data_IF_135606812001
#
_entry.id   IF_135606812001
#
_cell.length_a   1.000
_cell.length_b   1.000
_cell.length_c   1.000
_cell.angle_alpha   90.00
_cell.angle_beta   90.00
_cell.angle_gamma   90.00
#
_symmetry.space_group_name_H-M   'P 1'
#
loop_
_entity.id
_entity.type
_entity.pdbx_description
1 polymer ?
#
# COMPACT_ATOMS: atom_id res chain seq x y z
N UNK A 1 23.81 20.16 -6.66
CA UNK A 1 22.53 20.39 -7.76
C UNK A 1 21.67 19.41 -7.43
N UNK A 2 20.86 19.54 -7.51
CA UNK A 2 19.06 18.15 -7.43
C UNK A 2 18.90 18.06 -9.08
N UNK A 3 19.54 19.30 -9.94
CA UNK A 3 19.31 19.40 -11.16
C UNK A 3 19.00 18.00 -12.27
N UNK A 4 20.33 17.41 -12.16
CA UNK A 4 20.52 16.34 -12.86
C UNK A 4 19.35 14.79 -12.49
N UNK A 5 19.17 14.95 -11.33
CA UNK A 5 18.37 13.99 -10.76
C UNK A 5 17.02 14.21 -11.13
N UNK A 6 16.61 15.17 -11.05
CA UNK A 6 15.16 15.92 -11.63
C UNK A 6 14.64 15.32 -13.22
N UNK A 7 16.08 15.97 -13.90
CA UNK A 7 16.12 15.63 -15.33
C UNK A 7 15.53 14.65 -15.64
N UNK A 8 16.42 13.42 -14.74
CA UNK A 8 16.44 11.79 -15.19
C UNK A 8 15.34 11.00 -14.83
N UNK A 9 14.44 11.98 -13.38
CA UNK A 9 13.75 11.38 -12.89
C UNK A 9 12.15 11.86 -13.85
N UNK A 10 12.04 12.79 -14.77
CA UNK A 10 11.31 13.24 -15.29
C UNK A 10 11.16 12.75 -16.62
N UNK A 11 12.56 12.15 -17.15
CA UNK A 11 12.54 11.96 -18.24
C UNK A 11 12.71 9.70 -18.30
N UNK A 12 12.34 9.52 -17.40
CA UNK A 12 11.77 8.38 -16.75
C UNK A 12 10.48 8.17 -16.41
N UNK A 13 9.87 9.05 -15.97
CA UNK A 13 8.39 8.94 -16.23
C UNK A 13 7.66 9.29 -17.68
N UNK A 14 7.68 10.31 -17.97
CA UNK A 14 7.41 10.22 -19.43
C UNK A 14 7.42 9.30 -20.48
N UNK A 15 8.69 7.95 -20.24
CA UNK A 15 9.19 6.88 -21.07
C UNK A 15 8.17 5.85 -20.45
N UNK A 16 7.93 5.48 -19.27
CA UNK A 16 7.22 5.22 -18.28
C UNK A 16 5.32 5.53 -18.44
N UNK A 17 5.08 6.35 -19.56
CA UNK A 17 3.88 6.96 -19.64
C UNK A 17 3.73 6.94 -21.43
N UNK A 18 2.47 5.69 -21.40
CA UNK A 18 1.90 5.36 -22.67
C UNK A 18 0.12 5.76 -23.04
N UNK A 19 -0.28 4.54 -22.87
CA UNK A 19 -1.99 4.24 -22.66
C UNK A 19 -2.07 3.76 -21.49
N UNK A 20 -0.74 3.64 -20.98
CA UNK A 20 -1.04 3.29 -19.14
C UNK A 20 0.17 3.63 -18.72
N UNK A 21 0.07 3.92 -17.28
CA UNK A 21 1.93 3.75 -16.55
C UNK A 21 2.41 2.06 -16.75
N UNK A 22 3.68 2.79 -16.82
CA UNK A 22 4.74 1.50 -16.69
C UNK A 22 5.61 1.32 -15.44
N UNK A 23 5.48 0.21 -15.22
CA UNK A 23 6.52 -0.12 -14.00
C UNK A 23 8.11 0.29 -14.18
N UNK A 24 8.22 -0.14 -15.85
CA UNK A 24 9.55 -0.05 -15.88
C UNK A 24 9.14 0.07 -17.59
N UNK A 25 10.20 0.97 -18.63
CA UNK A 25 10.48 1.03 -20.39
C UNK A 25 10.08 0.09 -20.82
N UNK A 26 10.54 -1.26 -19.98
CA UNK A 26 11.62 -2.11 -21.09
C UNK A 26 11.30 -3.24 -20.71
N UNK A 27 11.14 -3.80 -19.99
CA UNK A 27 11.35 -4.89 -19.23
C UNK A 27 9.96 -5.71 -19.19
N UNK A 28 9.13 -5.07 -18.02
CA UNK A 28 7.44 -5.82 -17.76
C UNK A 28 6.50 -4.71 -18.57
N UNK A 29 6.50 -3.83 -18.63
CA UNK A 29 5.83 -2.62 -19.27
C UNK A 29 4.43 -2.85 -18.76
N UNK A 30 4.45 -3.02 -17.48
CA UNK A 30 3.13 -3.53 -16.77
C UNK A 30 2.54 -2.45 -16.12
N UNK A 31 1.44 -1.85 -16.10
CA UNK A 31 0.52 -0.88 -14.84
C UNK A 31 0.46 -1.69 -13.68
N UNK A 32 1.32 -1.72 -12.72
CA UNK A 32 1.69 -1.93 -11.41
C UNK A 32 0.16 -1.03 -10.77
N UNK A 33 -0.37 -1.34 -9.56
CA UNK A 33 -1.27 -0.32 -8.62
C UNK A 33 -0.06 0.48 -7.58
N UNK A 34 0.75 -0.26 -7.08
CA UNK A 34 1.68 0.49 -6.18
C UNK A 34 2.82 1.45 -6.80
N UNK A 35 3.24 1.48 -8.11
CA UNK A 35 3.93 1.71 -8.87
C UNK A 35 3.23 3.18 -9.90
N UNK A 36 2.18 2.65 -10.15
CA UNK A 36 1.32 3.87 -10.41
C UNK A 36 0.36 5.10 -9.94
N UNK A 37 0.79 4.71 -8.72
CA UNK A 37 0.06 5.70 -7.32
C UNK A 37 1.30 7.00 -7.68
N UNK A 38 2.25 6.41 -6.98
CA UNK A 38 3.71 6.62 -7.44
C UNK A 38 4.02 8.01 -8.58
N UNK A 39 3.62 7.68 -10.01
CA UNK A 39 3.41 8.00 -11.13
C UNK A 39 2.18 9.08 -11.52
N UNK A 40 1.38 8.78 -11.04
CA UNK A 40 0.28 9.63 -10.29
C UNK A 40 0.70 10.84 -9.84
N UNK A 41 1.17 10.89 -8.63
CA UNK A 41 1.11 12.16 -8.15
C UNK A 41 2.44 12.63 -8.49
N UNK A 42 3.30 12.33 -9.61
CA UNK A 42 4.57 12.91 -9.74
C UNK A 42 3.79 13.69 -11.43
N UNK A 43 3.07 12.88 -11.90
CA UNK A 43 2.46 13.73 -13.12
C UNK A 43 1.57 14.81 -12.83
N UNK A 44 1.00 14.42 -11.71
CA UNK A 44 -0.09 15.86 -11.07
C UNK A 44 1.15 16.69 -10.51
N UNK A 45 2.25 16.69 -9.52
CA UNK A 45 2.77 18.14 -9.72
C UNK A 45 3.68 18.05 -11.14
N UNK A 46 3.94 17.57 -11.75
CA UNK A 46 4.99 18.36 -13.22
C UNK A 46 3.84 18.43 -14.03
N UNK A 47 2.57 18.47 -13.98
CA UNK A 47 1.88 18.66 -15.60
C UNK A 47 0.56 19.22 -15.24
N UNK A 48 -0.05 18.79 -13.94
CA UNK A 48 -1.66 19.16 -13.75
C UNK A 48 -2.53 18.11 -14.36
N UNK A 49 -1.78 17.39 -15.35
CA UNK A 49 -2.60 16.57 -16.38
C UNK A 49 -3.58 14.94 -15.91
N UNK A 50 -4.52 14.80 -15.17
CA UNK A 50 -5.36 13.75 -14.56
C UNK A 50 -5.85 12.64 -15.42
N UNK A 51 -5.88 13.01 -16.73
CA UNK A 51 -6.37 11.73 -17.82
C UNK A 51 -5.75 10.42 -17.74
N UNK A 52 -4.15 10.28 -17.64
CA UNK A 52 -4.02 9.12 -17.58
C UNK A 52 -4.02 8.63 -16.41
N UNK A 53 -4.03 8.77 -15.03
CA UNK A 53 -4.38 9.07 -13.43
C UNK A 53 -5.87 8.24 -13.61
N UNK A 54 -7.19 9.14 -14.33
CA UNK A 54 -8.12 8.58 -14.31
C UNK A 54 -8.86 7.63 -14.56
N UNK A 55 -7.61 6.94 -16.15
CA UNK A 55 -7.71 6.16 -17.26
C UNK A 55 -6.91 4.75 -15.72
N UNK A 56 -6.08 5.09 -15.20
CA UNK A 56 -5.22 4.40 -14.64
C UNK A 56 -6.35 3.79 -13.56
N UNK A 57 -6.72 4.43 -12.75
CA UNK A 57 -7.93 4.22 -11.83
C UNK A 57 -9.26 3.33 -12.46
N UNK A 58 -9.93 3.47 -13.58
CA UNK A 58 -11.04 2.99 -13.91
C UNK A 58 -10.76 1.90 -14.55
N UNK A 59 -9.17 1.29 -15.23
CA UNK A 59 -9.09 0.03 -15.58
C UNK A 59 -8.71 -1.04 -14.38
N UNK A 60 -8.13 0.09 -13.32
CA UNK A 60 -8.16 -1.01 -11.74
C UNK A 60 -9.23 -1.20 -11.18
N UNK A 61 -10.37 -0.56 -11.04
CA UNK A 61 -11.90 -0.85 -11.35
C UNK A 61 -12.03 -2.09 -12.06
N UNK A 62 -12.06 -2.16 -13.68
CA UNK A 62 -12.42 -2.96 -14.45
C UNK A 62 -11.99 -4.54 -14.20
N UNK A 63 -10.76 -4.46 -12.98
CA UNK A 63 -10.25 -5.63 -12.76
C UNK A 63 -10.23 -6.19 -11.88
N UNK A 64 -11.44 -5.67 -11.11
CA UNK A 64 -12.33 -6.04 -9.97
C UNK A 64 -12.95 -7.56 -9.85
N UNK A 65 -12.32 -8.28 -9.27
CA UNK A 65 -12.73 -9.76 -8.90
C UNK A 65 -13.63 -9.93 -8.31
N UNK A 66 -14.41 -11.09 -8.16
CA UNK A 66 -15.49 -11.51 -7.53
C UNK A 66 -15.57 -11.76 -5.67
N UNK A 67 -14.24 -12.37 -5.47
CA UNK A 67 -13.95 -11.74 -3.88
C UNK A 67 -13.43 -10.20 -3.38
N UNK A 68 -13.78 -9.44 -4.38
CA UNK A 68 -13.44 -7.74 -3.89
C UNK A 68 -12.29 -7.60 -4.39
N UNK A 69 -11.42 -8.06 -4.53
CA UNK A 69 -9.48 -7.96 -4.58
C UNK A 69 -9.51 -7.26 -6.24
N UNK A 70 -8.36 -6.61 -6.85
CA UNK A 70 -7.80 -6.36 -7.61
C UNK A 70 -6.67 -6.89 -8.16
N UNK A 71 -6.88 -7.06 -9.65
CA UNK A 71 -5.46 -7.29 -10.35
C UNK A 71 -4.15 -6.74 -9.69
N UNK A 72 -2.75 -7.02 -9.46
CA UNK A 72 -1.95 -6.54 -9.30
C UNK A 72 -0.99 -5.20 -10.39
N UNK A 73 -1.48 -5.87 -11.51
CA UNK A 73 -1.32 -5.07 -12.98
C UNK A 73 -2.61 -5.07 -13.34
N UNK A 74 -3.12 -4.26 -14.38
CA UNK A 74 -3.78 -4.17 -15.38
C UNK A 74 -3.72 -3.33 -16.44
N UNK A 75 -4.23 -3.39 -17.61
CA UNK A 75 -4.27 -4.42 -18.22
C UNK A 75 -3.43 -5.50 -18.12
N UNK A 76 -3.47 -6.65 -18.39
CA UNK A 76 -2.71 -8.23 -17.85
C UNK A 76 -3.21 -9.45 -18.58
N UNK A 77 -2.33 -10.43 -19.02
CA UNK A 77 -2.37 -11.29 -19.84
C UNK A 77 -3.21 -12.02 -19.01
N UNK A 78 -2.66 -12.91 -17.47
CA UNK A 78 -3.25 -13.40 -16.72
C UNK A 78 -3.38 -12.78 -15.06
N UNK A 79 -4.64 -13.27 -14.61
CA UNK A 79 -4.99 -12.66 -12.97
C UNK A 79 -3.62 -13.31 -11.97
N UNK A 80 -3.04 -12.09 -11.46
CA UNK A 80 -2.32 -11.76 -10.36
C UNK A 80 -2.66 -11.11 -9.20
N UNK A 81 -2.87 -11.32 -8.42
CA UNK A 81 -3.32 -10.81 -7.36
C UNK A 81 -1.84 -10.45 -5.77
N UNK A 82 -2.17 -9.07 -5.69
CA UNK A 82 -1.12 -9.20 -4.57
C UNK A 82 -1.95 -7.78 -3.53
N UNK A 83 -2.67 -8.46 -2.75
CA UNK A 83 -3.72 -7.93 -1.76
C UNK A 83 -3.17 -6.29 -1.39
N UNK A 84 -1.95 -6.19 -0.69
CA UNK A 84 -1.86 -5.17 -0.34
C UNK A 84 -1.58 -3.95 -1.22
N UNK A 85 -1.60 -4.63 -2.39
CA UNK A 85 -1.39 -3.74 -3.77
C UNK A 85 -2.94 -3.31 -4.21
N UNK A 86 -3.81 -3.76 -4.01
CA UNK A 86 -5.17 -3.18 -3.95
C UNK A 86 -5.58 -1.47 -2.72
N UNK A 87 -5.02 -1.84 -1.97
CA UNK A 87 -5.01 -0.49 -1.11
C UNK A 87 -4.40 0.16 -1.76
N UNK A 88 -3.21 0.47 -2.42
CA UNK A 88 -2.60 1.33 -3.32
C UNK A 88 -3.73 2.38 -3.88
N UNK A 89 -4.63 1.48 -4.91
CA UNK A 89 -5.81 2.19 -5.30
C UNK A 89 -6.68 2.52 -4.45
N UNK A 90 -6.76 2.81 -3.37
CA UNK A 90 -7.48 3.28 -2.77
C UNK A 90 -6.92 5.11 -2.12
N UNK A 91 -5.55 4.60 -2.43
CA UNK A 91 -4.56 5.95 -1.99
C UNK A 91 -4.90 6.97 -3.27
N UNK A 92 -4.89 6.12 -4.42
CA UNK A 92 -5.12 7.02 -5.90
C UNK A 92 -6.39 8.51 -5.69
N UNK A 93 -7.09 7.36 -5.10
CA UNK A 93 -8.70 7.79 -5.33
C UNK A 93 -8.45 8.93 -4.09
N UNK A 94 -7.88 9.31 -3.51
CA UNK A 94 -7.41 10.16 -1.93
C UNK A 94 -6.88 10.95 -2.72
N UNK A 95 -5.64 10.58 -3.13
CA UNK A 95 -4.94 11.73 -4.00
C UNK A 95 -5.44 12.47 -5.00
N UNK A 96 -6.35 12.32 -6.09
CA UNK A 96 -7.71 12.16 -6.50
C UNK A 96 -7.81 13.81 -6.43
N UNK A 97 -8.86 13.07 -5.27
CA UNK A 97 -9.88 13.84 -4.64
C UNK A 97 -8.59 15.36 -3.61
N UNK A 98 -7.56 15.06 -3.22
CA UNK A 98 -6.84 16.12 -2.50
C UNK A 98 -6.86 17.10 -3.96
N UNK A 99 -6.50 16.54 -4.99
CA UNK A 99 -5.91 16.99 -5.82
C UNK A 99 -6.94 17.81 -6.64
N UNK A 100 -7.93 17.21 -7.01
CA UNK A 100 -9.15 17.58 -8.15
C UNK A 100 -10.02 17.65 -7.69
N UNK A 101 -10.78 17.27 -6.65
CA UNK A 101 -11.97 17.36 -6.01
C UNK A 101 -12.72 16.79 -7.04
N UNK A 102 -13.06 15.78 -7.81
CA UNK A 102 -13.91 15.29 -8.62
C UNK A 102 -15.17 14.25 -7.79
N UNK A 103 -15.93 14.95 -7.56
CA UNK A 103 -17.26 13.81 -6.75
C UNK A 103 -17.83 12.50 -7.51
N UNK A 104 -17.94 13.38 -8.25
CA UNK A 104 -18.38 12.16 -9.66
C UNK A 104 -17.45 11.47 -10.12
N UNK A 105 -16.44 11.93 -9.89
CA UNK A 105 -15.25 10.47 -10.59
C UNK A 105 -15.59 9.52 -9.12
N UNK A 106 -15.07 10.37 -7.66
CA UNK A 106 -15.04 9.55 -7.10
C UNK A 106 -16.55 8.25 -6.77
N UNK A 107 -17.49 8.78 -6.63
CA UNK A 107 -18.52 8.16 -6.67
C UNK A 107 -18.70 6.85 -6.71
N UNK A 108 -18.31 6.47 -8.90
CA UNK A 108 -18.58 5.56 -9.52
C UNK A 108 -17.12 4.07 -8.89
N UNK A 109 -16.08 5.03 -7.98
CA UNK A 109 -15.07 4.13 -7.46
C UNK A 109 -15.08 3.08 -6.34
N UNK A 110 -16.31 3.52 -5.36
CA UNK A 110 -16.47 3.22 -4.06
C UNK A 110 -17.09 2.15 -3.85
N UNK A 111 -18.07 1.46 -4.90
CA UNK A 111 -18.47 0.09 -4.78
C UNK A 111 -17.02 -0.83 -4.86
N UNK A 112 -15.74 -0.61 -5.36
CA UNK A 112 -14.67 -1.34 -5.67
C UNK A 112 -14.14 -0.72 -4.51
N UNK A 113 -13.94 0.00 -3.75
CA UNK A 113 -13.24 0.43 -2.53
C UNK A 113 -13.96 0.06 -1.14
N UNK A 114 -15.33 -0.48 -1.09
CA UNK A 114 -16.15 -1.26 -0.19
C UNK A 114 -15.40 -2.59 -0.61
N UNK A 115 -15.54 -3.23 -1.52
CA UNK A 115 -15.30 -4.47 -2.06
C UNK A 115 -13.96 -4.79 -1.50
N UNK A 116 -12.87 -4.03 -1.32
CA UNK A 116 -11.22 -4.17 -1.22
C UNK A 116 -11.38 -4.37 0.50
N UNK A 117 -11.90 -3.39 1.05
CA UNK A 117 -11.97 -3.03 2.68
C UNK A 117 -12.93 -4.39 3.06
N UNK A 118 -13.95 -5.01 2.42
CA UNK A 118 -14.38 -5.89 3.01
C UNK A 118 -13.89 -7.19 2.85
N UNK A 119 -12.95 -7.75 1.76
CA UNK A 119 -12.12 -8.51 1.71
C UNK A 119 -11.20 -8.74 2.97
N UNK A 120 -10.44 -7.44 3.43
CA UNK A 120 -9.23 -7.61 4.33
C UNK A 120 -10.07 -7.63 6.08
N UNK A 121 -11.59 -7.43 5.82
CA UNK A 121 -12.50 -7.47 7.12
C UNK A 121 -13.04 -8.99 7.33
N UNK A 122 -13.15 -9.41 6.26
CA UNK A 122 -13.66 -11.44 6.20
C UNK A 122 -12.61 -11.84 6.30
N UNK A 123 -11.27 -11.04 6.23
CA UNK A 123 -10.03 -12.24 6.53
C UNK A 123 -9.10 -12.01 7.66
N UNK A 124 -9.70 -10.74 8.52
CA UNK A 124 -8.77 -10.94 9.90
C UNK A 124 -9.19 -11.86 10.29
N UNK A 125 -8.02 -12.35 11.19
CA UNK A 125 -7.79 -13.57 12.40
C UNK A 125 -8.70 -13.12 14.09
N UNK A 126 -8.25 -14.53 14.69
CA UNK A 126 -8.79 -14.27 15.46
C UNK A 126 -7.93 -13.03 16.71
N UNK A 127 -7.24 -12.31 16.29
CA UNK A 127 -6.28 -11.43 17.11
C UNK A 127 -7.22 -9.76 16.58
N UNK A 128 -7.83 -10.00 15.34
CA UNK A 128 -8.60 -8.67 14.54
C UNK A 128 -6.96 -8.15 13.89
N UNK A 129 -5.88 -9.12 13.21
CA UNK A 129 -5.27 -8.68 12.41
C UNK A 129 -5.43 -9.08 11.40
N UNK A 130 -5.01 -8.96 10.07
CA UNK A 130 -5.07 -9.03 8.51
C UNK A 130 -4.20 -10.24 9.09
N UNK A 131 -5.52 -12.00 8.86
CA UNK A 131 -4.45 -13.21 8.59
C UNK A 131 -4.00 -13.58 7.37
N UNK A 132 -3.32 -14.58 6.93
CA UNK A 132 -2.78 -15.32 5.85
C UNK A 132 -3.49 -14.87 4.57
N UNK A 133 -3.89 -13.32 3.60
CA UNK A 133 -4.14 -13.52 3.02
C UNK A 133 -3.74 -14.01 1.20
N UNK A 134 -2.32 -13.93 1.83
CA UNK A 134 -1.36 -14.42 0.63
C UNK A 134 0.02 -15.45 1.18
N UNK A 135 0.65 -15.81 0.18
CA UNK A 135 2.59 -16.34 0.59
C UNK A 135 2.91 -15.93 -0.70
N UNK A 136 3.61 -17.03 -1.24
CA UNK A 136 4.71 -17.18 -2.18
C UNK A 136 4.18 -16.90 -3.55
N UNK A 137 4.37 -16.30 -4.53
CA UNK A 137 3.97 -16.05 -5.97
C UNK A 137 4.51 -17.20 -6.56
N UNK A 138 3.59 -17.95 -7.01
CA UNK A 138 3.40 -18.80 -7.89
C UNK A 138 2.94 -20.47 -7.28
N UNK A 139 3.04 -20.02 -6.00
CA UNK A 139 2.65 -21.38 -5.10
C UNK A 139 1.39 -20.93 -4.35
N UNK A 140 1.04 -19.84 -3.74
CA UNK A 140 -0.57 -19.60 -3.02
C UNK A 140 -0.98 -19.14 -4.17
N UNK A 141 -2.65 -18.49 -3.41
CA UNK A 141 -3.48 -18.53 -4.35
C UNK A 141 -2.97 -16.65 -5.01
N UNK A 142 -2.97 -16.23 -3.79
CA UNK A 142 -2.08 -14.74 -4.20
C UNK A 142 -0.85 -14.64 -3.30
N UNK A 143 -0.15 -13.13 -3.76
CA UNK A 143 0.88 -13.20 -3.14
C UNK A 143 1.49 -11.57 -2.43
N UNK A 144 1.57 -12.40 -1.49
CA UNK A 144 1.83 -11.29 0.05
C UNK A 144 3.12 -10.15 -0.33
N UNK A 145 3.31 -9.93 -1.32
CA UNK A 145 4.27 -9.17 -2.26
C UNK A 145 4.36 -7.71 -1.24
N UNK A 146 5.28 -6.84 -0.53
CA UNK A 146 5.78 -5.93 -0.12
C UNK A 146 6.61 -5.16 -0.78
N UNK A 147 7.88 -5.35 -0.50
CA UNK A 147 8.66 -4.46 -1.16
C UNK A 147 10.35 -5.33 -1.95
N UNK A 148 10.42 -5.37 -2.55
CA UNK A 148 12.67 -5.50 -3.07
C UNK A 148 13.05 -5.17 -2.03
N UNK A 149 13.67 -6.19 -1.16
CA UNK A 149 14.57 -5.73 -0.12
C UNK A 149 15.63 -7.06 -0.15
N UNK A 150 16.71 -6.87 -0.35
CA UNK A 150 17.89 -7.76 0.00
C UNK A 150 17.11 -9.39 1.13
N UNK A 151 17.07 -8.64 2.29
CA UNK A 151 16.30 -10.01 3.52
C UNK A 151 15.24 -10.85 2.83
N UNK A 152 14.40 -9.81 1.93
CA UNK A 152 12.97 -11.08 1.38
C UNK A 152 13.24 -11.71 -0.09
N UNK A 153 14.53 -11.68 -0.75
CA UNK A 153 14.70 -12.27 -1.81
C UNK A 153 14.81 -13.93 -1.89
N UNK A 154 14.87 -14.36 -0.93
CA UNK A 154 14.20 -15.65 -0.92
C UNK A 154 12.51 -15.89 -1.27
N UNK A 155 11.98 -15.36 -0.61
CA UNK A 155 10.50 -14.82 -0.50
C UNK A 155 9.61 -14.14 -1.42
N UNK A 156 10.82 -13.78 -2.25
CA UNK A 156 10.09 -12.92 -3.22
C UNK A 156 9.25 -11.35 -3.00
N UNK A 157 10.17 -10.87 -2.15
CA UNK A 157 9.71 -9.76 -1.34
C UNK A 157 8.43 -9.69 -0.57
N UNK A 158 8.39 -10.95 -0.02
CA UNK A 158 7.58 -11.17 1.46
C UNK A 158 8.15 -11.22 2.44
N UNK A 159 7.89 -10.33 3.52
CA UNK A 159 8.70 -10.75 4.60
C UNK A 159 8.57 -12.04 4.96
N UNK A 160 9.47 -12.70 5.88
CA UNK A 160 9.89 -14.47 6.30
C UNK A 160 8.44 -14.84 7.31
N UNK A 161 7.96 -13.55 8.01
CA UNK A 161 6.62 -14.12 8.79
C UNK A 161 5.40 -14.56 8.14
N UNK A 162 5.08 -13.92 6.68
CA UNK A 162 4.25 -14.81 5.09
C UNK A 162 4.18 -15.94 5.39
N UNK A 163 5.28 -16.65 5.86
CA UNK A 163 5.14 -18.08 5.75
C UNK A 163 4.66 -18.79 6.84
N UNK A 164 4.09 -18.10 7.60
CA UNK A 164 3.75 -19.04 8.68
C UNK A 164 2.18 -17.93 9.64
N UNK A 165 1.95 -17.02 8.89
CA UNK A 165 0.92 -16.28 9.36
C UNK A 165 0.68 -14.80 8.80
N UNK A 166 0.31 -13.82 9.72
CA UNK A 166 -0.03 -12.42 9.68
C UNK A 166 1.03 -11.77 9.25
N UNK A 167 1.06 -10.85 8.39
CA UNK A 167 2.65 -9.92 8.43
C UNK A 167 1.65 -8.61 8.91
N UNK A 168 2.59 -7.91 9.26
CA UNK A 168 2.15 -6.86 10.10
C UNK A 168 1.92 -5.40 9.08
N UNK A 169 2.47 -5.36 8.21
CA UNK A 169 2.46 -4.64 7.07
C UNK A 169 1.18 -4.61 6.32
N UNK A 170 0.48 -5.75 5.52
CA UNK A 170 -0.60 -5.92 5.40
C UNK A 170 -1.87 -5.31 6.40
N UNK A 171 -1.88 -5.53 7.53
CA UNK A 171 -2.73 -5.11 8.69
C UNK A 171 -1.97 -3.59 8.72
N UNK A 172 -1.00 -2.91 9.09
CA UNK A 172 -0.99 -1.45 8.71
C UNK A 172 -1.38 -0.72 7.10
N UNK A 173 -1.02 -1.57 6.16
CA UNK A 173 -1.83 -1.17 5.05
C UNK A 173 -3.44 -1.34 4.95
N UNK A 174 -3.96 -2.30 5.23
CA UNK A 174 -5.28 -2.15 5.33
C UNK A 174 -5.87 -0.84 6.61
N UNK A 175 -5.20 -0.52 7.30
CA UNK A 175 -5.33 0.56 8.42
C UNK A 175 -5.32 2.09 7.40
N UNK A 176 -4.05 2.00 6.32
CA UNK A 176 -3.71 3.24 6.00
C UNK A 176 -4.82 2.90 5.15
N UNK A 177 -5.58 2.35 4.11
CA UNK A 177 -6.65 2.35 3.52
C UNK A 177 -8.01 2.37 4.36
N UNK A 178 -8.41 2.15 4.87
CA UNK A 178 -9.56 2.40 5.57
C UNK A 178 -8.98 3.94 6.11
N UNK A 179 -8.27 4.48 6.66
CA UNK A 179 -8.41 5.90 7.18
C UNK A 179 -8.22 6.83 5.84
N UNK A 180 -7.98 6.66 5.07
CA UNK A 180 -8.05 7.40 3.16
C UNK A 180 -9.62 7.00 3.02
N UNK A 181 -10.30 5.76 3.03
CA UNK A 181 -11.73 5.38 2.44
C UNK A 181 -12.49 6.37 3.17
N UNK A 182 -12.25 6.35 4.60
CA UNK A 182 -12.56 7.13 5.41
C UNK A 182 -12.77 8.72 5.19
N UNK A 183 -12.16 9.32 4.76
CA UNK A 183 -11.33 10.61 4.21
C UNK A 183 -12.16 11.21 2.74
N UNK A 184 -12.31 9.79 1.98
CA UNK A 184 -12.78 9.88 0.63
C UNK A 184 -14.58 10.06 0.88
N UNK A 185 -15.06 9.04 1.59
CA UNK A 185 -16.10 8.89 2.79
C UNK A 185 -17.01 10.13 3.12
N UNK A 186 -16.24 10.61 3.64
CA UNK A 186 -16.69 12.16 4.35
C UNK A 186 -16.91 12.91 3.44
N UNK A 187 -15.96 13.52 2.72
CA UNK A 187 -15.91 14.28 1.76
C UNK A 187 -16.54 14.21 0.73
N UNK A 188 -17.47 12.79 0.34
CA UNK A 188 -18.98 12.42 -0.41
C UNK A 188 -19.89 12.95 0.52
N UNK A 189 -19.98 13.20 1.75
CA UNK A 189 -20.76 13.11 2.60
C UNK A 189 -21.57 12.00 2.71
N UNK A 190 -21.01 10.83 2.79
CA UNK A 190 -21.27 9.53 3.67
C UNK A 190 -20.74 9.23 5.06
N UNK A 191 -21.08 10.25 5.72
CA UNK A 191 -20.31 10.43 6.81
C UNK A 191 -20.31 8.80 8.13
N UNK A 192 -21.91 8.37 8.44
CA UNK A 192 -21.54 7.32 8.53
C UNK A 192 -20.75 6.06 8.46
N UNK A 193 -20.37 5.97 7.44
CA UNK A 193 -19.91 4.84 6.44
C UNK A 193 -18.30 5.63 7.39
N UNK A 194 -17.69 6.36 6.52
CA UNK A 194 -16.51 6.87 7.32
C UNK A 194 -16.11 6.82 8.59
N UNK A 195 -17.48 7.05 9.68
CA UNK A 195 -16.48 6.93 11.09
C UNK A 195 -16.91 5.11 10.78
N UNK A 196 -17.71 4.38 10.63
CA UNK A 196 -17.27 2.64 10.52
C UNK A 196 -15.73 2.25 10.17
N UNK A 197 -15.65 3.08 9.24
CA UNK A 197 -13.99 2.81 8.73
C UNK A 197 -13.17 3.72 9.42
N UNK A 198 -12.96 4.22 10.38
CA UNK A 198 -12.37 4.85 11.66
C UNK A 198 -12.68 4.10 12.82
N UNK A 199 -13.83 3.45 12.94
CA UNK A 199 -13.48 2.36 14.10
C UNK A 199 -12.75 1.17 13.62
N UNK A 200 -13.06 0.63 12.95
CA UNK A 200 -12.72 -0.36 12.45
C UNK A 200 -10.82 -0.52 12.36
N UNK A 201 -10.59 0.78 11.56
CA UNK A 201 -8.91 1.46 11.49
C UNK A 201 -8.42 1.21 13.28
N UNK A 202 -9.85 1.92 14.37
CA UNK A 202 -8.89 2.02 14.98
C UNK A 202 -8.80 0.84 16.24
N UNK A 203 -9.53 -0.17 15.69
CA UNK A 203 -9.67 -1.68 16.05
C UNK A 203 -8.60 -2.45 15.68
N UNK A 204 -7.94 -2.40 14.26
CA UNK A 204 -6.65 -2.42 14.01
C UNK A 204 -5.57 -2.25 14.77
N UNK A 205 -4.83 -0.97 15.03
CA UNK A 205 -4.86 0.00 15.28
C UNK A 205 -4.32 -0.92 16.83
N UNK A 206 -5.26 -1.30 17.75
CA UNK A 206 -5.49 -1.87 18.91
C UNK A 206 -4.87 -3.18 18.76
N UNK A 207 -4.62 -4.07 17.90
CA UNK A 207 -4.70 -5.10 17.28
C UNK A 207 -2.88 -5.20 17.03
N UNK A 208 -2.51 -4.39 16.13
CA UNK A 208 -1.47 -4.16 15.59
C UNK A 208 -0.41 -4.21 17.04
N UNK A 209 -0.66 -3.01 17.82
CA UNK A 209 -0.20 -2.28 19.07
C UNK A 209 0.13 -3.73 20.00
N UNK A 210 -0.82 -4.83 20.16
CA UNK A 210 -0.85 -5.72 21.44
C UNK A 210 -0.66 -6.83 20.75
N UNK A 211 -0.39 -7.20 19.98
CA UNK A 211 0.20 -8.43 19.07
C UNK A 211 1.74 -8.39 17.86
N UNK A 212 2.06 -7.23 16.99
CA UNK A 212 2.92 -7.23 16.40
C UNK A 212 4.05 -6.30 16.75
N UNK A 213 4.28 -6.20 18.12
CA UNK A 213 5.56 -5.43 18.88
C UNK A 213 6.54 -5.85 20.05
N UNK A 214 7.44 -5.52 19.80
CA UNK A 214 8.37 -6.22 20.85
C UNK A 214 7.98 -5.62 22.36
N UNK A 215 9.01 -6.03 23.19
CA UNK A 215 9.05 -5.26 24.92
C UNK A 215 9.52 -3.29 24.66
N UNK A 216 10.22 -3.51 23.90
CA UNK A 216 10.79 -1.90 23.68
C UNK A 216 9.45 -1.16 22.36
N UNK A 217 8.75 -2.03 21.86
CA UNK A 217 7.49 -1.21 21.40
C UNK A 217 7.73 -1.43 19.64
N UNK A 218 8.59 -1.59 19.40
CA UNK A 218 9.18 -1.62 18.19
C UNK A 218 8.40 -2.76 17.64
N UNK A 219 8.10 -2.36 16.09
CA UNK A 219 7.02 -2.85 15.73
C UNK A 219 7.84 -4.73 14.66
N UNK A 220 7.22 -5.57 15.31
CA UNK A 220 7.72 -6.83 14.37
C UNK A 220 7.01 -7.09 12.55
N UNK A 221 7.75 -7.82 11.95
CA UNK A 221 7.24 -8.00 10.63
C UNK A 221 5.96 -9.53 10.99
N UNK A 222 6.05 -9.96 11.97
CA UNK A 222 4.73 -10.62 12.07
C UNK A 222 4.69 -11.04 14.01
N UNK A 223 3.30 -11.30 14.11
CA UNK A 223 3.50 -11.84 15.51
C UNK A 223 4.20 -13.07 15.71
N UNK A 224 5.01 -12.62 17.10
CA UNK A 224 5.90 -13.60 17.53
C UNK A 224 7.30 -13.74 16.65
N UNK A 225 7.25 -13.33 15.65
CA UNK A 225 8.42 -13.35 14.65
C UNK A 225 9.27 -12.30 14.61
N UNK A 226 10.42 -12.81 15.39
CA UNK A 226 11.68 -11.58 15.68
C UNK A 226 12.62 -11.15 14.56
N UNK A 227 11.39 -10.60 13.72
CA UNK A 227 12.28 -9.90 12.35
C UNK A 227 11.74 -8.49 12.03
N UNK A 228 12.17 -7.85 11.69
CA UNK A 228 11.94 -6.20 12.17
C UNK A 228 12.08 -5.48 10.50
N UNK A 229 11.42 -4.78 10.02
CA UNK A 229 11.61 -4.08 8.44
C UNK A 229 11.57 -2.04 8.87
N UNK A 230 12.14 -1.62 8.13
CA UNK A 230 12.09 -0.55 7.71
C UNK A 230 10.34 0.16 7.69
N UNK A 231 9.82 -0.82 6.95
CA UNK A 231 8.76 -0.87 6.63
C UNK A 231 7.41 -0.56 7.60
N UNK A 232 7.57 -1.73 8.65
CA UNK A 232 6.24 -1.98 9.36
C UNK A 232 6.95 -0.18 10.59
N UNK A 233 8.08 -0.17 10.64
CA UNK A 233 8.19 1.47 11.48
C UNK A 233 7.32 2.44 10.92
N UNK A 234 7.71 2.87 9.36
CA UNK A 234 7.48 3.88 8.55
C UNK A 234 5.87 3.58 8.53
N UNK A 235 5.02 2.95 8.21
CA UNK A 235 3.84 2.85 8.18
C UNK A 235 2.97 2.86 9.59
N UNK A 236 3.86 2.29 10.51
CA UNK A 236 2.98 2.37 11.86
C UNK A 236 3.35 4.33 12.20
N UNK A 237 3.90 5.12 11.59
CA UNK A 237 4.07 6.11 11.68
C UNK A 237 3.40 6.74 10.61
N UNK A 238 3.01 6.66 9.40
CA UNK A 238 1.84 7.33 8.84
C UNK A 238 1.03 6.87 8.60
N UNK A 239 0.35 5.97 9.50
CA UNK A 239 -0.90 5.54 10.24
C UNK A 239 -1.45 5.99 11.63
N UNK A 240 -0.47 6.72 12.03
CA UNK A 240 -0.99 7.33 14.10
C UNK A 240 -1.15 6.51 14.67
N UNK A 241 -0.02 4.96 14.24
CA UNK A 241 -0.34 3.56 15.15
C UNK A 241 0.64 3.97 16.02
N UNK A 242 1.65 4.37 15.65
CA UNK A 242 2.61 5.14 16.96
C UNK A 242 2.39 6.67 17.21
N UNK A 243 2.88 7.09 18.27
CA UNK A 243 3.55 8.20 18.48
C UNK A 243 4.40 8.76 17.81
N UNK A 244 4.40 10.36 17.50
CA UNK A 244 5.53 10.95 16.64
C UNK A 244 6.59 10.45 17.04
N UNK A 245 7.27 10.67 18.11
CA UNK A 245 8.38 10.71 19.69
C UNK A 245 8.65 9.29 19.12
N UNK A 246 7.67 8.24 19.55
CA UNK A 246 8.37 7.25 19.57
C UNK A 246 8.63 6.11 17.89
N UNK A 247 8.07 7.06 17.31
CA UNK A 247 7.92 6.44 15.83
C UNK A 247 9.24 6.93 15.24
N UNK A 248 9.87 8.56 15.79
CA UNK A 248 11.29 8.81 15.15
C UNK A 248 12.58 8.17 16.11
N UNK A 249 12.49 7.58 17.08
CA UNK A 249 13.12 6.87 17.44
C UNK A 249 13.31 5.45 16.74
N UNK A 250 11.94 4.83 16.61
CA UNK A 250 12.20 3.93 15.64
C UNK A 250 12.67 3.84 14.85
N UNK A 251 12.28 5.16 13.54
CA UNK A 251 12.66 5.53 12.21
C UNK A 251 14.75 5.74 12.46
N UNK A 252 15.07 6.08 13.56
CA UNK A 252 16.44 6.53 13.48
C UNK A 252 17.11 5.27 13.94
N UNK A 253 16.63 3.94 14.71
CA UNK A 253 17.02 2.99 14.91
C UNK A 253 17.44 2.12 13.55
N UNK A 254 16.76 2.28 12.71
CA UNK A 254 16.28 1.31 11.46
C UNK A 254 17.09 2.34 10.37
N UNK A 255 17.60 3.29 10.65
CA UNK A 255 18.51 4.18 9.77
C UNK A 255 19.89 3.87 10.28
N UNK A 256 20.64 3.34 11.30
CA UNK A 256 21.63 3.10 12.05
C UNK A 256 21.85 1.51 11.85
N UNK A 257 21.18 0.74 11.47
CA UNK A 257 21.26 -0.86 11.30
C UNK A 257 20.49 -1.62 10.07
N UNK A 258 21.43 -1.54 8.99
CA UNK A 258 20.92 -2.01 8.36
C UNK A 258 21.03 -3.83 7.74
N UNK A 259 21.60 -4.58 8.75
CA UNK A 259 21.88 -5.69 9.43
C UNK A 259 20.40 -6.61 9.55
N UNK A 260 20.02 -5.80 11.02
CA UNK A 260 19.15 -6.22 11.80
C UNK A 260 17.55 -5.81 11.04
N UNK A 261 17.44 -4.90 10.34
CA UNK A 261 16.28 -3.84 9.93
C UNK A 261 16.13 -4.38 8.34
N UNK A 262 15.31 -5.02 7.68
CA UNK A 262 14.97 -4.46 6.59
C UNK A 262 14.82 -3.44 6.07
N UNK A 263 15.70 -3.11 4.79
CA UNK A 263 15.29 -1.49 4.84
C UNK A 263 14.38 -1.16 3.39
N UNK A 264 13.71 -0.55 3.34
CA UNK A 264 13.02 0.28 2.40
C UNK A 264 13.82 0.62 1.02
N UNK A 265 13.27 -0.24 -0.10
CA UNK A 265 13.83 -0.08 -1.45
C UNK A 265 13.28 1.62 -2.22
N UNK A 266 14.15 1.91 -3.20
CA UNK A 266 13.56 3.46 -3.31
C UNK A 266 12.34 3.95 -3.55
N UNK A 267 11.51 3.35 -4.13
CA UNK A 267 9.91 2.74 -4.30
C UNK A 267 9.37 3.18 -2.88
N UNK A 268 9.42 2.15 -2.22
CA UNK A 268 9.06 2.80 -0.85
C UNK A 268 10.01 3.50 0.28
N UNK A 269 11.26 3.64 -0.12
CA UNK A 269 11.82 4.78 0.28
C UNK A 269 10.86 6.33 -0.02
N UNK A 270 10.10 6.71 -0.99
CA UNK A 270 8.72 7.41 -1.05
C UNK A 270 8.07 7.50 0.61
N UNK A 271 8.09 6.94 1.22
CA UNK A 271 7.35 6.95 2.40
C UNK A 271 8.21 7.20 3.41
N UNK A 272 9.27 7.19 3.84
CA UNK A 272 10.32 7.47 4.46
C UNK A 272 10.72 8.71 5.13
N UNK A 273 10.40 9.67 3.45
CA UNK A 273 10.78 10.89 3.90
C UNK A 273 9.30 11.82 3.46
#
# INVERSE_FOLDING_TARGET
SLAPIWDISLRTLKRCMHETYEDCPFYEQLQYAMDSRSQILYTYMVSGDDRLARKCMDDFRRSARYDGMLNCSYPCYGPNVIPGFAVYYILMLHDHMMYFGDREFLRIHMGTVDGILEYFRRNLDERGLVGKVGGLNGRDRYWSFIDWTKQWDQTSGMPHAGLYGPITMESLLYRLGLLRAADVMEYLGRKQVAEEYRERAESLKKAVNTFCTDEEGMYLDGPGVKEYSQHCQVFALLTDTVTVENGRIYLERTLSDSVTYAQCSVAMGYYLF
#
